data_IF_245281690591
#
_entry.id   IF_245281690591
#
_cell.length_a   1.000
_cell.length_b   1.000
_cell.length_c   1.000
_cell.angle_alpha   90.00
_cell.angle_beta   90.00
_cell.angle_gamma   90.00
#
_symmetry.space_group_name_H-M   'P 1'
#
loop_
_entity.id
_entity.type
_entity.pdbx_description
1 polymer ?
#
# COMPACT_ATOMS: atom_id res chain seq x y z
N UNK A 1 7.09 -10.85 -37.53
CA UNK A 1 5.57 -10.44 -36.86
C UNK A 1 5.96 -10.11 -35.11
N UNK A 2 5.47 -8.59 -35.23
CA UNK A 2 5.72 -8.19 -33.15
C UNK A 2 5.15 -8.94 -32.69
N UNK A 3 3.51 -9.13 -33.42
CA UNK A 3 2.76 -10.00 -32.38
C UNK A 3 3.32 -11.18 -31.35
N UNK A 4 3.88 -11.56 -32.70
CA UNK A 4 4.89 -13.30 -32.10
C UNK A 4 5.84 -13.42 -30.60
N UNK A 5 5.89 -11.92 -30.67
CA UNK A 5 7.41 -11.48 -29.97
C UNK A 5 6.49 -11.18 -28.54
N UNK A 6 5.51 -10.72 -28.43
CA UNK A 6 4.75 -10.45 -27.54
C UNK A 6 4.40 -11.39 -26.91
N UNK A 7 3.34 -12.54 -27.85
CA UNK A 7 3.30 -13.86 -27.58
C UNK A 7 4.11 -14.50 -26.80
N UNK A 8 5.25 -13.99 -27.02
CA UNK A 8 6.41 -15.21 -26.48
C UNK A 8 6.66 -14.54 -24.75
N UNK A 9 6.66 -13.02 -25.09
CA UNK A 9 6.55 -12.40 -23.48
C UNK A 9 5.50 -12.76 -22.54
N UNK A 10 4.39 -12.69 -23.21
CA UNK A 10 3.05 -13.58 -22.36
C UNK A 10 3.14 -15.05 -21.67
N UNK A 11 3.95 -15.77 -22.52
CA UNK A 11 4.48 -17.08 -22.08
C UNK A 11 5.49 -17.27 -21.19
N UNK A 12 6.24 -15.77 -21.59
CA UNK A 12 7.39 -16.31 -20.33
C UNK A 12 6.63 -15.25 -19.01
N UNK A 13 5.96 -14.44 -18.88
CA UNK A 13 5.29 -14.02 -17.55
C UNK A 13 4.60 -14.72 -17.05
N UNK A 14 3.66 -15.63 -17.85
CA UNK A 14 2.77 -16.72 -17.26
C UNK A 14 3.56 -17.77 -16.14
N UNK A 15 5.13 -18.00 -16.90
CA UNK A 15 6.15 -18.81 -16.06
C UNK A 15 6.57 -18.31 -14.87
N UNK A 16 6.30 -17.16 -14.48
CA UNK A 16 7.53 -16.71 -13.60
C UNK A 16 6.61 -15.89 -12.29
N UNK A 17 7.49 -16.78 -11.43
CA UNK A 17 6.37 -16.53 -9.91
C UNK A 17 6.85 -14.71 -9.15
N UNK A 18 7.93 -14.16 -9.65
CA UNK A 18 8.27 -13.32 -9.46
C UNK A 18 7.87 -11.69 -9.85
N UNK A 19 7.13 -10.97 -9.50
CA UNK A 19 5.83 -10.42 -9.29
C UNK A 19 7.26 -9.11 -10.41
N UNK A 20 8.40 -8.48 -9.70
CA UNK A 20 8.80 -7.45 -10.28
C UNK A 20 9.31 -8.20 -11.80
N UNK A 21 10.07 -9.25 -12.15
CA UNK A 21 10.25 -9.92 -13.19
C UNK A 21 8.91 -10.21 -14.60
N UNK A 22 7.62 -10.21 -13.97
CA UNK A 22 6.37 -9.94 -14.81
C UNK A 22 6.60 -8.59 -14.80
N UNK A 23 6.74 -7.49 -14.24
CA UNK A 23 6.54 -6.13 -14.52
C UNK A 23 7.47 -5.65 -15.70
N UNK A 24 9.02 -6.33 -15.43
CA UNK A 24 9.99 -6.17 -16.52
C UNK A 24 9.83 -6.40 -17.66
N UNK A 25 9.24 -7.74 -17.85
CA UNK A 25 8.71 -8.84 -19.04
C UNK A 25 7.14 -7.69 -19.30
N UNK A 26 6.60 -7.18 -19.06
CA UNK A 26 5.54 -6.18 -19.44
C UNK A 26 5.83 -4.96 -19.70
N UNK A 27 7.14 -3.86 -19.45
CA UNK A 27 7.35 -2.88 -19.98
C UNK A 27 7.80 -3.47 -21.34
N UNK A 28 8.40 -4.52 -21.56
CA UNK A 28 9.10 -4.60 -22.50
C UNK A 28 7.82 -5.21 -23.62
N UNK A 29 6.85 -5.73 -23.21
CA UNK A 29 5.85 -5.88 -24.13
C UNK A 29 5.37 -4.84 -24.74
N UNK A 30 4.45 -3.94 -23.57
CA UNK A 30 4.50 -2.16 -23.79
C UNK A 30 5.30 -1.58 -24.95
N UNK A 31 6.65 -1.64 -24.80
CA UNK A 31 7.27 -1.19 -25.78
C UNK A 31 7.14 -1.77 -27.28
N UNK A 32 7.32 -2.88 -27.15
CA UNK A 32 6.92 -3.79 -28.64
C UNK A 32 5.65 -3.42 -29.57
N UNK A 33 4.78 -3.14 -28.55
CA UNK A 33 3.38 -2.52 -29.06
C UNK A 33 3.26 -1.19 -29.47
N UNK A 34 4.12 -0.11 -28.52
CA UNK A 34 3.94 1.27 -28.50
C UNK A 34 5.00 1.27 -29.83
N UNK A 35 6.05 0.58 -30.08
CA UNK A 35 6.60 0.92 -31.32
C UNK A 35 6.27 0.44 -33.22
N UNK A 36 5.52 -0.33 -32.87
CA UNK A 36 4.63 -0.42 -33.94
C UNK A 36 2.91 -0.13 -33.85
N UNK A 37 2.78 0.53 -33.08
CA UNK A 37 1.57 1.66 -33.11
C UNK A 37 0.09 0.92 -32.83
N UNK A 38 0.27 -0.21 -32.48
CA UNK A 38 -0.51 -1.37 -31.90
C UNK A 38 -1.71 -1.19 -30.41
N UNK A 39 -2.43 -0.17 -30.56
CA UNK A 39 -2.98 0.34 -29.47
C UNK A 39 -3.85 -0.27 -28.15
N UNK A 40 -4.39 -1.97 -29.46
CA UNK A 40 -5.01 -2.72 -28.77
C UNK A 40 -4.28 -3.66 -27.96
N UNK A 41 -3.18 -3.93 -28.40
CA UNK A 41 -1.57 -4.53 -27.04
C UNK A 41 -1.35 -3.61 -26.28
N UNK A 42 -1.40 -2.61 -26.67
CA UNK A 42 -0.88 -1.53 -25.81
C UNK A 42 -1.67 -1.33 -24.32
N UNK A 43 -3.43 -1.14 -24.61
CA UNK A 43 -3.96 -1.39 -23.76
C UNK A 43 -4.46 -2.56 -22.80
N UNK A 44 -4.35 -3.55 -23.58
CA UNK A 44 -4.30 -4.77 -22.85
C UNK A 44 -3.36 -4.91 -21.61
N UNK A 45 -1.67 -4.78 -22.16
CA UNK A 45 -0.21 -5.23 -21.78
C UNK A 45 -0.62 -3.76 -20.25
N UNK A 46 -1.03 -2.89 -20.36
CA UNK A 46 -0.93 -1.58 -19.31
C UNK A 46 -2.22 -2.44 -18.42
N UNK A 47 -3.37 -3.01 -18.90
CA UNK A 47 -3.80 -3.34 -18.18
C UNK A 47 -3.52 -4.54 -17.17
N UNK A 48 -2.81 -5.56 -17.89
CA UNK A 48 -2.07 -6.34 -17.15
C UNK A 48 -1.16 -5.90 -16.41
N UNK A 49 -0.09 -4.91 -16.76
CA UNK A 49 0.82 -4.28 -15.71
C UNK A 49 0.65 -3.61 -14.70
N UNK A 50 -0.81 -2.88 -14.35
CA UNK A 50 -1.29 -2.69 -13.29
C UNK A 50 -1.64 -3.64 -12.22
N UNK A 51 -2.68 -4.55 -12.87
CA UNK A 51 -3.17 -5.87 -12.23
C UNK A 51 -1.61 -6.63 -11.64
N UNK A 52 -0.72 -6.76 -12.45
CA UNK A 52 0.43 -7.30 -11.57
C UNK A 52 1.09 -6.29 -10.47
N UNK A 53 1.15 -4.87 -10.59
CA UNK A 53 1.56 -3.88 -9.47
C UNK A 53 0.93 -3.38 -8.38
N UNK A 54 -0.03 -4.11 -8.17
CA UNK A 54 -1.10 -3.96 -7.36
C UNK A 54 -0.89 -4.96 -6.03
N UNK A 55 0.08 -6.18 -6.16
CA UNK A 55 0.72 -7.05 -5.14
C UNK A 55 2.27 -6.68 -4.58
N UNK A 56 2.78 -5.36 -5.26
CA UNK A 56 3.52 -4.89 -5.06
C UNK A 56 3.76 -3.79 -3.30
N UNK A 57 4.62 -4.28 -3.08
CA UNK A 57 5.09 -2.76 -1.53
C UNK A 57 4.94 -1.65 -2.32
N UNK A 58 5.19 -1.06 -3.46
CA UNK A 58 5.65 -0.09 -4.51
C UNK A 58 5.15 -0.53 -5.79
N UNK A 59 4.77 0.28 -6.28
CA UNK A 59 3.86 0.68 -8.13
C UNK A 59 5.10 2.06 -9.16
N UNK A 60 5.28 1.60 -9.30
CA UNK A 60 6.30 2.71 -10.23
C UNK A 60 5.77 3.15 -11.76
N UNK A 61 4.81 1.80 -12.08
CA UNK A 61 4.90 1.99 -13.67
C UNK A 61 2.81 1.96 -13.71
N UNK A 62 2.29 2.01 -12.93
CA UNK A 62 0.75 1.61 -12.88
C UNK A 62 0.21 3.40 -13.02
N UNK A 63 0.69 4.66 -12.03
CA UNK A 63 0.21 5.47 -12.91
C UNK A 63 0.60 6.01 -14.95
N UNK A 64 1.92 5.95 -14.77
CA UNK A 64 2.01 6.27 -16.20
C UNK A 64 1.30 5.87 -17.43
N UNK A 65 1.03 4.21 -16.99
CA UNK A 65 0.35 3.22 -17.60
C UNK A 65 -1.24 3.40 -17.57
N UNK A 66 -1.99 3.98 -16.78
CA UNK A 66 -3.26 4.15 -16.41
C UNK A 66 -3.85 5.44 -17.28
N UNK A 67 -2.83 6.59 -17.17
CA UNK A 67 -3.18 7.89 -18.00
C UNK A 67 -2.91 7.59 -19.17
N UNK A 68 -2.05 6.85 -19.77
CA UNK A 68 -2.22 6.18 -21.39
C UNK A 68 -3.84 5.29 -21.35
N UNK A 69 -4.17 4.51 -20.84
CA UNK A 69 -5.43 4.10 -20.76
C UNK A 69 -6.43 4.79 -20.84
N UNK A 70 -6.47 5.92 -20.11
CA UNK A 70 -7.40 6.92 -19.86
C UNK A 70 -7.79 7.47 -21.76
N UNK A 71 -6.17 8.09 -21.73
CA UNK A 71 -6.12 9.18 -23.32
C UNK A 71 -6.64 7.68 -24.21
N UNK A 72 -6.30 6.44 -24.33
CA UNK A 72 -6.62 5.55 -25.36
C UNK A 72 -8.04 5.53 -25.84
N UNK A 73 -8.84 5.72 -24.30
CA UNK A 73 -10.36 5.43 -24.84
C UNK A 73 -10.98 6.50 -24.96
N UNK A 74 -10.54 7.22 -24.50
CA UNK A 74 -11.01 8.72 -24.36
C UNK A 74 -11.27 9.15 -26.19
N UNK A 75 -9.81 9.01 -26.58
CA UNK A 75 -9.64 8.96 -28.28
C UNK A 75 -10.55 7.75 -29.06
N UNK A 76 -10.60 6.73 -28.22
CA UNK A 76 -11.46 5.30 -28.87
C UNK A 76 -11.96 4.77 -28.69
N UNK A 77 -13.20 5.42 -28.00
CA UNK A 77 -14.26 4.87 -27.13
C UNK A 77 -15.13 3.50 -28.02
N UNK A 78 -14.57 3.51 -28.99
CA UNK A 78 -15.76 2.41 -29.92
C UNK A 78 -14.42 1.10 -29.89
N UNK A 79 -13.43 1.07 -29.35
CA UNK A 79 -12.45 -0.10 -29.37
C UNK A 79 -12.44 -0.69 -27.72
N UNK A 80 -12.83 -0.06 -26.84
CA UNK A 80 -12.71 -0.30 -25.56
C UNK A 80 -13.77 -0.21 -24.97
N UNK A 81 -14.05 -1.14 -23.51
CA UNK A 81 -14.97 -0.97 -23.00
C UNK A 81 -14.52 -0.03 -21.50
N UNK A 82 -15.34 1.03 -21.08
CA UNK A 82 -15.03 1.18 -19.95
C UNK A 82 -15.06 0.94 -18.71
N UNK A 83 -15.79 -0.24 -18.29
CA UNK A 83 -15.76 -0.90 -17.57
C UNK A 83 -14.66 -2.04 -16.79
N UNK A 84 -13.76 -1.98 -18.33
CA UNK A 84 -12.78 -2.87 -18.34
C UNK A 84 -11.56 -1.95 -17.36
N UNK A 85 -11.75 -0.92 -17.18
CA UNK A 85 -10.53 0.06 -16.57
C UNK A 85 -10.77 0.96 -15.16
N UNK A 86 -12.37 0.50 -14.43
CA UNK A 86 -12.95 1.18 -13.68
C UNK A 86 -12.16 0.82 -12.18
N UNK A 87 -11.87 -0.62 -11.69
CA UNK A 87 -11.08 -1.19 -10.80
C UNK A 87 -9.62 -0.33 -10.86
N UNK A 88 -9.23 -0.77 -11.98
CA UNK A 88 -8.14 0.21 -11.66
C UNK A 88 -8.24 1.50 -11.85
N UNK A 89 -8.99 2.44 -11.71
CA UNK A 89 -9.05 3.63 -11.66
C UNK A 89 -9.27 3.78 -10.48
N UNK A 90 -10.27 3.10 -9.61
CA UNK A 90 -10.49 3.43 -8.24
C UNK A 90 -8.62 2.69 -7.22
N UNK A 91 -7.84 2.19 -7.80
CA UNK A 91 -6.28 1.83 -7.24
C UNK A 91 -5.32 2.82 -7.81
N UNK A 92 -5.71 3.77 -8.82
CA UNK A 92 -5.31 4.96 -9.11
C UNK A 92 -5.63 5.65 -7.84
N UNK A 93 -6.93 5.87 -7.45
CA UNK A 93 -6.87 6.64 -6.44
C UNK A 93 -6.31 6.61 -5.07
N UNK A 94 -6.05 5.77 -5.14
CA UNK A 94 -4.97 5.13 -3.69
C UNK A 94 -3.65 5.94 -3.93
N UNK A 95 -3.05 5.49 -5.37
CA UNK A 95 -1.70 5.61 -5.90
C UNK A 95 -1.63 7.65 -5.66
N UNK A 96 -2.48 8.06 -6.34
CA UNK A 96 -2.73 9.75 -6.37
C UNK A 96 -2.76 10.06 -4.96
N UNK A 97 -3.36 9.80 -4.02
CA UNK A 97 -3.17 9.59 -2.22
C UNK A 97 -2.11 9.62 -1.86
N UNK A 98 -1.28 8.39 -2.16
CA UNK A 98 0.03 8.24 -1.51
C UNK A 98 1.10 8.55 -2.07
N UNK A 99 0.72 9.88 -3.30
CA UNK A 99 2.30 10.17 -3.81
C UNK A 99 1.80 11.50 -3.35
N UNK A 100 2.68 12.40 -2.56
CA UNK A 100 3.12 13.85 -2.53
C UNK A 100 3.48 14.92 -3.27
N UNK A 101 3.83 14.27 -4.66
CA UNK A 101 3.47 15.14 -5.72
C UNK A 101 3.13 15.36 -6.12
N UNK A 102 1.92 14.64 -6.27
CA UNK A 102 0.77 14.53 -6.88
C UNK A 102 -0.14 15.87 -6.24
N UNK A 103 -0.83 17.19 -6.85
CA UNK A 103 -1.12 18.16 -5.85
C UNK A 103 -2.90 17.91 -5.34
N UNK A 104 -3.10 18.48 -4.66
CA UNK A 104 -4.31 18.45 -4.11
C UNK A 104 -5.86 18.68 -5.28
N UNK A 105 -5.30 19.63 -6.31
CA UNK A 105 -6.08 20.33 -7.54
C UNK A 105 -6.48 19.04 -8.54
N UNK A 106 -4.82 17.95 -8.43
CA UNK A 106 -4.68 17.08 -9.48
C UNK A 106 -5.65 15.72 -8.91
N UNK A 107 -5.58 15.43 -7.88
CA UNK A 107 -6.67 14.26 -7.11
C UNK A 107 -7.94 14.48 -7.15
N UNK A 108 -8.59 16.07 -6.54
CA UNK A 108 -10.26 16.80 -7.32
C UNK A 108 -10.67 16.54 -8.40
N UNK A 109 -9.36 16.41 -9.80
CA UNK A 109 -9.83 16.27 -10.75
C UNK A 109 -9.63 15.36 -10.96
N UNK A 110 -9.14 14.28 -10.56
CA UNK A 110 -9.73 12.89 -11.32
C UNK A 110 -10.37 12.05 -10.30
N UNK A 111 -10.87 12.22 -9.07
CA UNK A 111 -12.02 12.02 -8.47
C UNK A 111 -13.32 12.53 -9.38
N UNK A 112 -13.37 13.76 -9.84
CA UNK A 112 -14.56 13.99 -10.42
C UNK A 112 -14.66 13.12 -11.50
N UNK A 113 -13.87 13.37 -12.37
CA UNK A 113 -13.25 12.52 -13.68
C UNK A 113 -13.84 10.59 -13.48
N UNK A 114 -13.29 10.14 -12.02
CA UNK A 114 -13.92 8.80 -12.07
C UNK A 114 -15.25 8.60 -11.53
N UNK A 115 -15.93 9.85 -10.58
CA UNK A 115 -17.23 10.04 -10.59
C UNK A 115 -18.04 9.91 -11.68
N UNK A 116 -17.48 11.05 -12.34
CA UNK A 116 -18.33 10.95 -13.80
C UNK A 116 -18.78 9.73 -14.78
N UNK A 117 -17.08 8.88 -14.93
CA UNK A 117 -17.42 7.45 -15.00
C UNK A 117 -17.87 6.29 -14.33
N UNK A 118 -18.03 6.42 -13.26
CA UNK A 118 -18.91 5.54 -12.22
C UNK A 118 -20.48 5.45 -12.67
N UNK A 119 -20.48 6.79 -12.51
CA UNK A 119 -22.48 6.77 -12.60
C UNK A 119 -22.95 7.09 -14.02
N UNK A 120 -21.29 7.27 -15.01
CA UNK A 120 -22.12 6.77 -16.14
C UNK A 120 -22.36 4.69 -16.57
N UNK A 121 -21.65 4.56 -16.30
CA UNK A 121 -21.65 3.01 -15.99
C UNK A 121 -22.81 2.59 -15.35
N UNK A 122 -23.31 3.80 -14.14
CA UNK A 122 -24.41 2.89 -13.48
C UNK A 122 -24.19 2.26 -12.29
N UNK A 123 -22.87 2.52 -11.19
CA UNK A 123 -22.50 2.60 -10.03
C UNK A 123 -22.81 3.32 -9.00
N UNK A 124 -22.80 3.15 -7.91
CA UNK A 124 -22.77 4.16 -7.19
C UNK A 124 -21.60 4.73 -6.61
N UNK A 125 -21.66 5.94 -5.33
CA UNK A 125 -20.43 5.95 -5.24
C UNK A 125 -19.65 5.53 -3.80
N UNK A 126 -20.20 4.61 -3.72
CA UNK A 126 -19.28 3.71 -2.18
C UNK A 126 -17.61 3.71 -2.86
N UNK A 127 -17.59 2.97 -4.03
CA UNK A 127 -15.68 3.65 -3.98
C UNK A 127 -15.19 4.38 -3.68
N UNK A 128 -15.42 5.58 -4.05
CA UNK A 128 -15.13 6.98 -4.08
C UNK A 128 -14.62 6.97 -2.20
N UNK A 129 -16.29 6.79 -1.83
CA UNK A 129 -16.13 7.14 0.00
C UNK A 129 -15.01 5.97 0.50
N UNK A 130 -15.39 4.51 0.11
CA UNK A 130 -14.07 3.66 0.30
C UNK A 130 -12.71 4.31 0.23
N UNK A 131 -12.34 5.24 -0.68
CA UNK A 131 -10.98 5.94 -1.01
C UNK A 131 -10.77 6.76 0.06
N UNK A 132 -11.66 8.12 0.13
CA UNK A 132 -12.04 9.22 0.89
C UNK A 132 -11.36 8.52 2.46
N UNK A 133 -12.26 7.39 2.91
CA UNK A 133 -12.15 6.54 3.79
C UNK A 133 -10.09 6.29 4.29
N UNK A 134 -9.63 5.51 3.36
CA UNK A 134 -8.61 5.06 3.31
C UNK A 134 -7.58 6.50 3.38
N UNK A 135 -7.59 6.93 2.82
CA UNK A 135 -6.43 8.33 2.84
C UNK A 135 -7.23 9.03 4.32
N UNK A 136 -8.58 9.08 5.11
CA UNK A 136 -8.78 9.76 6.08
C UNK A 136 -7.76 9.07 7.11
N UNK A 137 -8.07 7.48 7.39
CA UNK A 137 -7.05 6.92 7.95
C UNK A 137 -6.15 6.80 8.01
N UNK A 138 -5.26 6.95 6.74
CA UNK A 138 -4.11 6.60 6.90
C UNK A 138 -3.34 8.37 7.10
N UNK A 139 -4.03 9.17 6.85
CA UNK A 139 -3.59 10.79 7.48
C UNK A 139 -4.07 10.74 9.13
N UNK A 140 -4.71 9.56 10.25
CA UNK A 140 -5.21 9.74 11.37
C UNK A 140 -6.22 10.82 11.53
N UNK A 141 -6.85 11.19 10.19
CA UNK A 141 -7.99 13.12 10.45
C UNK A 141 -9.25 11.80 10.52
N UNK A 142 -9.13 12.36 12.18
CA UNK A 142 -11.04 12.04 12.63
C UNK A 142 -12.05 12.24 12.03
N UNK A 143 -12.26 13.52 11.64
CA UNK A 143 -13.05 14.40 11.16
C UNK A 143 -13.58 13.64 10.06
N UNK A 144 -12.20 13.45 9.14
CA UNK A 144 -12.23 13.28 7.68
C UNK A 144 -12.97 11.92 7.63
N UNK A 145 -12.30 10.91 8.62
CA UNK A 145 -12.80 9.17 8.88
C UNK A 145 -14.39 9.44 9.33
N UNK A 146 -14.68 10.25 10.08
CA UNK A 146 -16.72 10.31 10.57
C UNK A 146 -16.75 10.89 9.32
N UNK A 147 -17.15 11.49 8.61
CA UNK A 147 -17.67 11.77 7.50
C UNK A 147 -17.48 11.05 6.26
N UNK A 148 -16.27 10.20 5.97
CA UNK A 148 -16.52 8.77 4.97
C UNK A 148 -17.09 7.81 5.55
N UNK A 149 -16.99 7.59 6.66
CA UNK A 149 -17.41 6.30 6.93
C UNK A 149 -19.08 6.77 6.88
N UNK A 150 -19.74 7.54 6.98
CA UNK A 150 -20.96 7.96 7.32
C UNK A 150 -21.39 7.67 5.68
N UNK A 151 -20.73 8.36 4.65
CA UNK A 151 -20.62 8.59 3.37
C UNK A 151 -21.07 6.63 3.11
N UNK A 152 -20.13 6.02 3.52
CA UNK A 152 -19.76 4.96 2.98
C UNK A 152 -20.86 3.85 3.43
N UNK A 153 -21.60 4.48 4.52
CA UNK A 153 -22.27 3.37 5.16
C UNK A 153 -24.32 3.90 4.70
N UNK A 154 -24.18 5.24 3.86
CA UNK A 154 -24.81 6.15 3.58
C UNK A 154 -25.28 5.16 1.87
N UNK A 155 -24.54 4.25 1.53
CA UNK A 155 -24.46 3.66 0.45
C UNK A 155 -24.49 2.03 0.07
N UNK A 156 -25.12 1.58 -0.71
CA UNK A 156 -25.48 0.14 -1.03
C UNK A 156 -24.29 -0.30 -1.46
N UNK A 157 -24.01 -1.57 -1.41
CA UNK A 157 -23.16 -2.19 -2.25
C UNK A 157 -23.22 -2.51 -3.59
N UNK A 158 -22.40 -2.18 -4.65
CA UNK A 158 -22.46 -2.73 -6.00
C UNK A 158 -21.04 -3.27 -6.56
N UNK A 159 -21.00 -3.87 -7.43
CA UNK A 159 -20.06 -4.39 -8.09
C UNK A 159 -18.85 -3.56 -8.01
N UNK A 160 -19.00 -2.17 -7.73
CA UNK A 160 -17.14 -1.54 -7.73
C UNK A 160 -16.81 -1.19 -5.87
N UNK A 161 -17.65 -1.96 -5.41
CA UNK A 161 -17.78 -1.88 -3.67
C UNK A 161 -16.30 -2.85 -3.64
N UNK A 162 -15.64 -2.80 -2.23
CA UNK A 162 -14.34 -3.74 -1.86
C UNK A 162 -15.17 -4.87 -1.52
N UNK A 163 -14.28 -5.97 -1.56
CA UNK A 163 -14.59 -7.16 -0.40
C UNK A 163 -15.24 -6.98 1.10
N UNK A 164 -16.33 -7.90 1.69
CA UNK A 164 -16.93 -7.27 2.79
C UNK A 164 -15.59 -7.53 3.93
N UNK A 165 -14.58 -8.10 3.61
CA UNK A 165 -13.48 -8.09 4.55
C UNK A 165 -12.62 -6.88 4.86
N UNK A 166 -12.36 -6.15 3.54
CA UNK A 166 -11.42 -4.59 3.40
C UNK A 166 -12.20 -3.61 4.03
N UNK A 167 -13.27 -3.82 3.85
CA UNK A 167 -14.26 -2.74 4.31
C UNK A 167 -14.62 -3.06 6.07
N UNK A 168 -14.87 -4.11 6.53
CA UNK A 168 -14.77 -4.15 7.46
C UNK A 168 -13.25 -4.10 8.45
N UNK A 169 -12.20 -3.89 7.74
CA UNK A 169 -10.92 -3.80 7.94
C UNK A 169 -10.70 -2.37 8.52
N UNK A 170 -11.45 -1.78 7.23
CA UNK A 170 -10.90 0.22 7.53
C UNK A 170 -12.08 0.51 8.88
N UNK A 171 -12.99 -0.07 9.14
CA UNK A 171 -14.25 0.16 10.30
C UNK A 171 -13.14 -0.49 11.44
N UNK A 172 -12.44 -1.18 11.45
CA UNK A 172 -11.56 -2.14 12.73
C UNK A 172 -10.37 -0.67 12.86
N UNK A 173 -9.94 0.06 12.06
CA UNK A 173 -9.17 1.02 11.92
C UNK A 173 -9.49 2.44 12.27
N UNK A 174 -11.01 2.61 11.82
CA UNK A 174 -11.82 3.87 12.19
C UNK A 174 -11.55 3.78 13.56
N UNK A 175 -12.85 2.38 14.28
CA UNK A 175 -12.83 1.76 15.72
C UNK A 175 -11.61 2.25 16.65
N UNK A 176 -10.40 2.03 15.96
CA UNK A 176 -8.70 1.91 16.87
C UNK A 176 -8.60 3.36 17.25
N UNK A 177 -8.85 4.17 16.12
CA UNK A 177 -8.69 5.88 16.08
C UNK A 177 -9.56 6.53 17.16
N UNK A 178 -10.96 5.97 17.19
CA UNK A 178 -11.91 6.99 17.22
C UNK A 178 -12.52 6.53 18.72
N UNK A 179 -12.43 4.85 19.14
CA UNK A 179 -12.96 4.27 20.30
C UNK A 179 -12.22 3.94 20.69
N UNK A 180 -10.92 2.90 20.14
CA UNK A 180 -9.66 3.07 21.27
C UNK A 180 -9.58 1.70 20.80
N UNK A 181 -8.80 0.30 21.81
CA UNK A 181 -8.38 -0.83 21.18
C UNK A 181 -9.33 -2.05 21.65
N UNK A 182 -9.73 -1.84 22.45
CA UNK A 182 -10.85 -3.00 23.18
C UNK A 182 -12.23 -2.92 21.98
N UNK A 183 -12.92 -2.01 21.98
CA UNK A 183 -13.90 -1.97 20.85
C UNK A 183 -13.62 -2.32 19.15
N UNK A 184 -12.18 -1.88 19.55
CA UNK A 184 -11.60 -2.51 17.97
C UNK A 184 -11.36 -4.33 17.81
N UNK A 185 -10.90 -4.46 18.93
CA UNK A 185 -10.88 -6.35 19.08
C UNK A 185 -12.04 -6.68 18.58
N UNK A 186 -12.86 -6.15 19.16
CA UNK A 186 -14.69 -6.73 19.51
C UNK A 186 -15.16 -6.55 17.95
N UNK A 187 -14.99 -5.54 17.35
CA UNK A 187 -15.50 -5.15 15.42
C UNK A 187 -14.32 -6.06 14.96
N UNK A 188 -13.03 -6.43 15.08
CA UNK A 188 -12.09 -7.63 14.17
C UNK A 188 -12.49 -8.82 14.04
N UNK A 189 -13.44 -9.22 15.79
CA UNK A 189 -13.97 -10.95 16.05
C UNK A 189 -14.03 -11.15 14.46
N UNK A 190 -14.52 -11.06 13.55
CA UNK A 190 -15.78 -11.79 12.39
C UNK A 190 -14.00 -12.03 11.33
N UNK A 191 -13.39 -11.06 11.34
CA UNK A 191 -12.10 -11.32 10.40
C UNK A 191 -11.46 -11.84 11.12
N UNK A 192 -11.01 -12.12 12.54
CA UNK A 192 -10.48 -13.15 13.26
C UNK A 192 -10.93 -14.23 13.24
N UNK A 193 -11.95 -14.62 13.22
CA UNK A 193 -12.60 -16.21 13.38
C UNK A 193 -12.67 -16.46 11.50
N UNK A 194 -12.19 -15.68 10.80
CA UNK A 194 -12.44 -16.14 9.29
C UNK A 194 -13.59 -16.28 8.39
N UNK A 195 -14.91 -15.29 9.26
CA UNK A 195 -15.97 -15.13 8.35
C UNK A 195 -16.02 -14.32 7.44
N UNK A 196 -14.68 -13.71 6.99
CA UNK A 196 -14.54 -13.36 5.24
C UNK A 196 -13.48 -13.74 4.97
N UNK A 197 -13.07 -13.64 3.67
CA UNK A 197 -12.25 -14.27 3.24
C UNK A 197 -11.57 -13.26 2.62
N UNK A 198 -10.06 -13.04 2.64
CA UNK A 198 -9.50 -11.65 1.92
C UNK A 198 -7.95 -11.82 1.94
N UNK A 199 -7.22 -11.73 0.74
CA UNK A 199 -5.72 -12.21 0.85
C UNK A 199 -5.01 -11.03 1.58
N UNK A 200 -5.02 -10.02 1.96
CA UNK A 200 -4.71 -8.87 2.07
C UNK A 200 -5.21 -9.06 4.09
N UNK A 201 -6.17 -8.68 4.20
CA UNK A 201 -6.76 -8.35 5.07
C UNK A 201 -6.74 -9.17 6.63
N UNK A 202 -6.28 -10.57 6.34
CA UNK A 202 -5.92 -11.58 7.84
C UNK A 202 -4.69 -10.91 8.60
N UNK A 203 -3.93 -10.61 7.35
CA UNK A 203 -1.81 -10.44 7.86
C UNK A 203 -2.74 -8.50 8.79
N UNK A 204 -2.84 -7.76 7.80
CA UNK A 204 -3.16 -6.37 7.89
C UNK A 204 -4.40 -6.15 9.27
N UNK A 205 -4.98 -7.00 9.61
CA UNK A 205 -5.67 -6.74 10.75
C UNK A 205 -4.97 -7.21 11.79
N UNK A 206 -4.20 -8.76 11.92
CA UNK A 206 -3.68 -9.04 13.01
C UNK A 206 -2.52 -7.90 13.06
N UNK A 207 -1.27 -7.35 12.36
CA UNK A 207 -0.80 -7.03 12.72
C UNK A 207 -0.69 -5.38 13.03
N UNK A 208 -2.34 -5.04 12.18
CA UNK A 208 -2.63 -3.71 13.17
C UNK A 208 -2.70 -3.92 14.99
N UNK A 209 -3.99 -4.72 15.03
CA UNK A 209 -4.05 -5.09 16.73
C UNK A 209 -2.65 -5.49 17.36
N UNK A 210 -2.04 -6.01 17.08
CA UNK A 210 -0.53 -6.17 17.83
C UNK A 210 -0.17 -4.87 18.42
N UNK A 211 0.17 -4.46 17.39
CA UNK A 211 1.32 -3.12 17.23
C UNK A 211 0.07 -2.16 18.28
N UNK A 212 -0.86 -2.19 18.08
CA UNK A 212 -2.36 -0.88 18.88
C UNK A 212 -2.31 -1.95 20.49
N UNK A 213 -2.14 -3.00 20.27
CA UNK A 213 -2.24 -3.74 21.64
C UNK A 213 -1.42 -3.25 22.79
N UNK A 214 -0.02 -3.76 21.93
CA UNK A 214 1.10 -3.51 22.55
C UNK A 214 1.23 -1.19 23.23
N UNK A 215 0.84 -0.62 22.49
CA UNK A 215 1.18 0.86 22.78
C UNK A 215 0.14 1.15 23.92
N UNK A 216 -0.96 -0.06 23.89
CA UNK A 216 -2.61 0.40 25.19
C UNK A 216 -2.08 -0.25 25.88
N UNK A 217 -0.93 -1.56 26.21
CA UNK A 217 -0.27 -2.44 27.37
C UNK A 217 -1.43 -3.50 27.64
N UNK A 218 -1.79 -3.89 26.33
CA UNK A 218 -2.75 -4.90 26.52
C UNK A 218 -1.76 -6.16 25.65
N UNK A 219 -0.96 -6.64 26.46
CA UNK A 219 0.22 -7.52 26.12
C UNK A 219 -0.04 -8.84 25.62
N UNK A 220 -1.71 -9.67 26.48
CA UNK A 220 -1.90 -10.80 26.13
C UNK A 220 -2.65 -10.98 24.52
N UNK A 221 -3.50 -10.23 24.62
CA UNK A 221 -4.11 -9.62 22.86
C UNK A 221 -3.33 -9.64 22.12
N UNK A 222 -2.65 -8.65 22.32
CA UNK A 222 -1.15 -8.10 21.33
C UNK A 222 -0.31 -9.90 20.79
N UNK A 223 0.17 -10.31 21.68
CA UNK A 223 0.91 -11.31 21.85
C UNK A 223 -0.10 -12.36 20.51
N UNK A 224 -1.59 -12.67 21.00
CA UNK A 224 -1.76 -13.93 20.00
C UNK A 224 -2.00 -13.27 18.72
N UNK A 225 -2.31 -11.66 18.23
CA UNK A 225 -2.18 -11.05 17.21
C UNK A 225 -1.12 -11.42 16.38
N UNK A 226 -0.02 -10.80 17.26
CA UNK A 226 1.65 -11.38 16.76
C UNK A 226 1.63 -12.66 15.91
N UNK A 227 1.44 -13.48 16.81
CA UNK A 227 1.49 -14.91 16.27
C UNK A 227 0.56 -15.10 14.93
N UNK A 228 -0.49 -14.87 15.07
CA UNK A 228 -1.52 -14.38 13.65
C UNK A 228 -0.69 -14.37 12.71
N UNK A 229 -0.01 -12.64 12.77
CA UNK A 229 0.20 -12.05 12.07
C UNK A 229 1.61 -12.37 11.45
N UNK A 230 2.37 -13.10 12.09
CA UNK A 230 3.30 -13.90 12.16
C UNK A 230 3.40 -14.99 11.05
N UNK A 231 1.92 -16.10 11.30
CA UNK A 231 2.11 -16.94 10.20
C UNK A 231 1.44 -16.54 8.66
N UNK A 232 0.83 -15.13 8.92
CA UNK A 232 0.65 -15.11 7.91
C UNK A 232 1.38 -14.58 6.52
N UNK A 233 2.64 -13.66 7.36
CA UNK A 233 3.39 -13.35 6.35
C UNK A 233 4.32 -14.88 6.14
N UNK A 234 4.35 -15.59 6.91
CA UNK A 234 4.89 -16.46 6.48
C UNK A 234 4.55 -17.38 5.25
N UNK A 235 2.89 -17.33 4.88
CA UNK A 235 2.65 -17.41 3.87
C UNK A 235 2.56 -17.22 2.57
N UNK A 236 3.33 -15.82 3.11
CA UNK A 236 3.17 -14.85 1.61
C UNK A 236 4.70 -14.33 1.32
N UNK A 237 5.87 -14.83 1.61
CA UNK A 237 6.85 -14.76 1.67
C UNK A 237 7.53 -14.39 0.22
N UNK A 238 7.06 -14.69 -0.52
CA UNK A 238 7.47 -13.93 -2.29
C UNK A 238 6.62 -12.85 -2.14
N UNK A 239 5.70 -12.51 -1.92
CA UNK A 239 4.64 -11.38 -2.03
C UNK A 239 5.34 -10.20 -1.74
N UNK A 240 5.67 -8.86 -2.18
CA UNK A 240 6.15 -7.53 -1.60
C UNK A 240 5.40 -7.26 -0.86
N UNK A 241 3.92 -7.25 -1.24
CA UNK A 241 2.48 -6.30 -0.56
C UNK A 241 3.32 -6.53 1.35
N UNK A 242 3.40 -7.73 1.61
CA UNK A 242 3.50 -8.09 3.07
C UNK A 242 4.46 -6.86 3.81
N UNK A 243 5.31 -6.13 2.74
CA UNK A 243 6.38 -5.45 3.30
C UNK A 243 6.12 -4.41 4.40
N UNK A 244 5.19 -3.36 4.22
CA UNK A 244 4.55 -2.38 5.99
C UNK A 244 4.39 -3.44 6.95
N UNK A 245 3.37 -4.70 6.86
CA UNK A 245 3.10 -5.16 7.29
C UNK A 245 4.35 -6.07 8.38
N UNK A 246 5.42 -6.75 7.40
CA UNK A 246 6.70 -7.65 8.16
C UNK A 246 7.15 -6.08 8.73
N UNK A 247 7.38 -4.67 8.61
CA UNK A 247 8.42 -3.78 9.10
C UNK A 247 7.35 -3.59 10.45
N UNK A 248 6.12 -3.69 10.29
CA UNK A 248 5.51 -2.95 11.96
C UNK A 248 5.19 -3.80 12.99
N UNK A 249 5.40 -5.55 12.16
CA UNK A 249 5.54 -6.67 13.12
C UNK A 249 6.90 -6.23 13.76
N UNK A 250 8.05 -6.39 12.92
CA UNK A 250 9.57 -6.09 13.15
C UNK A 250 9.29 -5.01 14.68
N UNK A 251 8.50 -3.77 14.47
CA UNK A 251 8.78 -2.95 15.58
C UNK A 251 8.14 -3.34 17.14
N UNK A 252 6.85 -4.36 16.77
CA UNK A 252 6.23 -4.97 17.22
C UNK A 252 7.39 -5.60 18.21
N UNK A 253 7.83 -6.51 17.56
CA UNK A 253 9.08 -7.52 18.19
C UNK A 253 10.32 -6.54 18.63
N UNK A 254 10.49 -5.56 18.60
CA UNK A 254 11.52 -4.75 19.48
C UNK A 254 11.56 -4.36 20.18
N UNK A 255 10.19 -4.21 20.95
CA UNK A 255 9.93 -4.23 22.51
C UNK A 255 9.50 -5.75 23.59
N UNK A 256 9.64 -6.70 22.63
CA UNK A 256 8.85 -7.84 23.22
C UNK A 256 9.93 -9.06 22.53
N UNK A 257 10.80 -8.94 21.48
CA UNK A 257 11.84 -9.83 21.48
C UNK A 257 12.81 -9.22 20.09
N UNK A 258 13.78 -8.72 20.47
CA UNK A 258 15.11 -7.55 20.17
C UNK A 258 15.93 -8.46 19.28
N UNK A 259 16.07 -9.85 19.60
CA UNK A 259 16.65 -10.58 18.21
C UNK A 259 15.53 -11.15 16.99
N UNK A 260 14.28 -11.18 17.57
CA UNK A 260 13.39 -11.58 16.32
C UNK A 260 13.24 -10.35 15.87
N UNK A 261 13.22 -9.22 16.23
CA UNK A 261 13.29 -7.81 15.54
C UNK A 261 14.21 -7.52 14.80
N UNK A 262 15.52 -7.64 15.24
CA UNK A 262 16.71 -7.84 14.37
C UNK A 262 16.75 -8.73 13.22
N UNK A 263 16.15 -9.93 13.21
CA UNK A 263 16.62 -10.78 12.61
C UNK A 263 15.14 -10.19 10.92
N UNK A 264 13.83 -9.39 11.48
CA UNK A 264 13.05 -9.33 10.77
C UNK A 264 13.03 -8.14 9.88
N UNK A 265 14.33 -7.81 10.79
CA UNK A 265 14.66 -5.96 10.22
C UNK A 265 15.32 -6.23 8.76
N UNK A 266 16.67 -7.23 9.40
CA UNK A 266 17.56 -7.45 8.58
C UNK A 266 16.94 -8.42 7.01
N UNK A 267 15.39 -8.81 7.56
CA UNK A 267 15.15 -9.85 6.09
C UNK A 267 13.95 -9.02 5.48
N UNK A 268 13.85 -8.24 5.61
CA UNK A 268 12.37 -7.26 4.79
C UNK A 268 12.59 -5.77 4.58
N UNK A 269 14.14 -5.29 5.74
CA UNK A 269 14.11 -3.95 5.32
C UNK A 269 15.00 -3.76 3.77
N UNK A 270 15.29 -4.74 3.05
CA UNK A 270 15.68 -4.57 2.06
C UNK A 270 14.99 -4.20 0.87
N UNK A 271 13.43 -5.04 1.48
CA UNK A 271 12.80 -4.69 0.26
C UNK A 271 12.28 -3.00 0.32
N UNK A 272 12.39 -2.77 0.79
CA UNK A 272 12.22 -0.91 0.78
C UNK A 272 12.72 -0.12 0.33
N UNK A 273 13.00 -0.50 -1.24
CA UNK A 273 13.75 0.22 -2.35
C UNK A 273 12.91 1.20 -2.83
N UNK A 274 11.54 1.54 -2.85
CA UNK A 274 9.95 2.25 -3.43
C UNK A 274 10.31 3.48 -3.61
N UNK A 275 9.57 4.46 -3.87
CA UNK A 275 9.53 5.98 -4.08
C UNK A 275 8.88 6.47 -2.83
N UNK A 276 9.33 7.87 -2.49
CA UNK A 276 8.63 9.02 -1.74
C UNK A 276 7.43 8.65 -1.82
N UNK A 277 6.68 7.93 -1.17
CA UNK A 277 5.18 8.04 -1.35
C UNK A 277 5.08 7.78 0.61
N UNK A 278 3.87 7.88 0.82
CA UNK A 278 2.96 7.52 2.23
C UNK A 278 3.64 5.83 2.73
N UNK A 279 3.47 4.99 1.91
CA UNK A 279 4.08 3.50 2.56
C UNK A 279 5.47 4.27 3.16
N UNK A 280 6.24 4.34 2.16
CA UNK A 280 7.53 4.78 2.39
C UNK A 280 7.62 5.59 3.78
N UNK A 281 6.62 6.76 4.09
CA UNK A 281 6.80 7.60 5.45
C UNK A 281 6.14 6.36 6.62
N UNK A 282 5.31 5.60 6.36
CA UNK A 282 4.83 4.42 7.17
C UNK A 282 6.15 3.72 7.99
N UNK A 283 6.57 2.99 6.59
CA UNK A 283 8.22 2.00 7.20
C UNK A 283 9.25 3.25 7.54
N UNK A 284 9.30 4.21 7.50
CA UNK A 284 10.25 5.54 8.21
C UNK A 284 9.89 5.40 9.64
N UNK A 285 8.46 5.78 10.09
CA UNK A 285 8.32 5.91 10.94
C UNK A 285 8.26 4.49 11.93
N UNK A 286 8.18 3.39 11.85
CA UNK A 286 8.34 1.98 12.33
C UNK A 286 9.75 1.69 12.53
N UNK A 287 10.80 1.97 11.57
CA UNK A 287 12.12 1.85 11.84
C UNK A 287 12.32 2.52 12.78
N UNK A 288 12.05 4.03 12.74
CA UNK A 288 12.95 5.04 13.94
C UNK A 288 12.51 4.65 15.56
N UNK A 289 10.88 3.98 15.35
CA UNK A 289 10.75 3.57 16.75
C UNK A 289 11.20 2.27 16.72
N UNK A 290 11.47 1.40 16.12
CA UNK A 290 12.19 0.14 16.14
C UNK A 290 13.49 0.16 16.77
N UNK A 291 14.41 1.01 15.92
CA UNK A 291 15.31 1.54 16.23
C UNK A 291 16.03 2.27 17.92
N UNK A 292 14.80 2.79 18.61
CA UNK A 292 15.11 3.25 19.94
C UNK A 292 14.83 2.02 21.20
N UNK A 293 14.93 0.90 20.64
CA UNK A 293 15.19 -0.37 20.98
C UNK A 293 15.78 -0.98 21.38
N UNK A 294 16.73 -0.62 20.65
CA UNK A 294 18.49 -1.01 19.86
C UNK A 294 19.53 -0.21 20.95
N UNK A 295 20.47 -0.88 21.13
CA UNK A 295 22.03 0.08 21.09
C UNK A 295 22.50 0.51 20.33
N UNK A 296 23.12 1.43 19.85
CA UNK A 296 22.78 2.79 19.12
C UNK A 296 24.00 2.28 18.07
N UNK A 297 25.02 1.72 19.07
CA UNK A 297 26.16 0.77 17.57
C UNK A 297 25.40 -1.14 17.41
N UNK A 298 24.54 -0.76 17.72
CA UNK A 298 23.99 -2.70 17.67
C UNK A 298 24.14 -2.52 15.56
N UNK A 299 24.94 -3.76 15.42
CA UNK A 299 24.77 -3.81 13.85
C UNK A 299 23.84 -4.62 13.17
N UNK A 300 23.52 -4.22 11.88
CA UNK A 300 22.21 -4.84 11.57
C UNK A 300 22.93 -5.35 9.88
N UNK A 301 22.79 -6.34 9.13
CA UNK A 301 23.36 -6.88 8.22
C UNK A 301 22.51 -6.81 6.78
N UNK A 302 22.81 -5.33 6.06
CA UNK A 302 21.29 -5.68 5.22
C UNK A 302 22.06 -5.65 3.58
N UNK A 303 21.47 -6.68 2.70
CA UNK A 303 21.35 -7.18 1.27
C UNK A 303 21.27 -6.24 0.97
N UNK A 304 21.10 -5.04 0.39
CA UNK A 304 21.26 -3.93 -0.37
C UNK A 304 21.29 -3.84 -1.98
N UNK A 305 19.92 -3.48 -2.20
CA UNK A 305 20.66 -3.43 -3.96
C UNK A 305 20.75 -1.94 -4.47
N UNK A 306 21.72 -1.77 -5.27
CA UNK A 306 22.61 -0.53 -5.55
C UNK A 306 21.87 0.71 -5.74
N UNK A 307 20.24 0.27 -6.42
CA UNK A 307 19.66 1.82 -6.23
C UNK A 307 18.45 1.88 -4.16
N UNK A 308 19.01 0.88 -4.01
CA UNK A 308 18.09 1.31 -2.28
C UNK A 308 18.60 2.66 -1.71
N UNK A 309 17.39 3.60 -0.95
CA UNK A 309 17.54 4.99 -0.59
C UNK A 309 19.05 5.15 0.17
N UNK A 310 19.16 3.49 1.02
CA UNK A 310 20.01 3.79 1.88
C UNK A 310 21.04 2.84 1.56
N UNK A 311 21.64 2.42 0.36
CA UNK A 311 22.89 1.61 0.10
C UNK A 311 24.02 2.77 0.03
N UNK A 312 25.04 2.67 0.91
CA UNK A 312 25.78 3.28 1.31
C UNK A 312 27.27 2.95 0.70
N UNK A 313 27.62 1.41 -0.53
CA UNK A 313 28.51 0.65 -0.80
C UNK A 313 28.77 -0.53 0.48
N UNK A 314 27.96 -0.74 1.23
CA UNK A 314 28.43 -1.46 2.91
C UNK A 314 27.17 -2.17 2.89
N UNK A 315 27.30 -3.19 3.76
CA UNK A 315 26.29 -4.22 3.89
C UNK A 315 26.07 -4.21 5.39
N UNK A 316 26.55 -3.21 6.61
CA UNK A 316 26.47 -3.57 7.69
C UNK A 316 26.32 -1.82 8.07
N UNK A 317 24.95 -1.71 9.02
CA UNK A 317 24.45 -0.61 9.33
C UNK A 317 24.37 -0.56 10.97
N UNK A 318 24.65 0.16 11.32
CA UNK A 318 24.16 0.65 13.40
C UNK A 318 23.04 1.21 13.59
N UNK A 319 22.19 0.82 14.18
CA UNK A 319 21.13 1.25 14.77
C UNK A 319 21.16 2.97 14.52
N UNK A 320 22.09 3.14 15.00
CA UNK A 320 22.05 5.10 15.13
C UNK A 320 21.97 5.45 13.58
N UNK A 321 23.06 4.77 12.65
CA UNK A 321 22.76 5.08 11.24
C UNK A 321 21.12 4.41 10.54
N UNK A 322 20.46 3.76 10.94
CA UNK A 322 19.00 3.30 10.61
C UNK A 322 18.21 4.60 11.11
N UNK A 323 18.26 4.71 12.17
CA UNK A 323 17.26 5.64 12.72
C UNK A 323 17.65 7.32 12.24
N UNK A 324 19.32 7.92 11.89
CA UNK A 324 19.35 9.07 11.16
C UNK A 324 18.52 9.11 9.70
N UNK A 325 18.79 7.32 8.93
CA UNK A 325 18.53 7.76 7.66
C UNK A 325 16.88 7.41 7.23
N UNK A 326 16.31 7.58 7.48
CA UNK A 326 14.60 6.81 8.44
C UNK A 326 13.97 7.91 8.76
N UNK A 327 14.52 8.18 10.13
CA UNK A 327 14.34 9.82 10.42
C UNK A 327 14.31 11.01 9.87
N UNK A 328 14.95 11.52 8.91
CA UNK A 328 15.47 12.60 7.92
C UNK A 328 14.48 12.24 6.50
N UNK A 329 14.10 11.13 6.04
CA UNK A 329 12.78 10.32 5.48
C UNK A 329 12.01 10.75 5.78
N UNK A 330 11.38 10.35 7.20
CA UNK A 330 10.31 10.84 8.21
C UNK A 330 9.81 12.26 7.45
N UNK A 331 10.85 13.04 8.54
CA UNK A 331 10.81 14.28 8.34
C UNK A 331 10.51 14.93 6.93
N UNK A 332 10.83 14.51 6.12
CA UNK A 332 10.78 15.31 4.42
C UNK A 332 9.24 15.11 4.27
N UNK A 333 9.11 13.55 4.20
CA UNK A 333 7.99 13.10 3.37
C UNK A 333 6.58 13.56 4.30
N UNK A 334 6.99 13.87 5.94
CA UNK A 334 6.15 14.42 6.48
C UNK A 334 5.77 15.97 6.12
N UNK A 335 6.66 17.18 5.83
CA UNK A 335 6.82 18.18 5.57
C UNK A 335 5.98 18.22 3.99
N UNK A 336 6.20 17.68 2.78
CA UNK A 336 5.53 17.55 1.68
C UNK A 336 3.92 16.95 1.97
N UNK A 337 4.05 16.07 2.46
CA UNK A 337 2.55 16.01 2.65
C UNK A 337 1.76 17.54 3.28
N UNK A 338 1.91 17.19 4.56
CA UNK A 338 1.44 18.34 5.32
C UNK A 338 1.24 19.23 4.09
N UNK A 339 2.62 19.94 3.81
CA UNK A 339 2.04 21.00 2.40
C UNK A 339 1.51 20.82 1.60
N UNK A 340 1.05 19.65 0.88
CA UNK A 340 0.07 19.59 0.18
C UNK A 340 -1.40 19.81 0.21
N UNK A 341 -1.49 18.92 1.83
CA UNK A 341 -2.69 18.93 2.48
C UNK A 341 -3.15 19.91 2.83
N UNK A 342 -1.99 20.99 3.04
CA UNK A 342 -2.50 21.96 4.07
C UNK A 342 -3.22 21.68 5.27
N UNK A 343 -2.34 20.78 6.20
CA UNK A 343 -2.47 20.47 7.51
C UNK A 343 -1.71 19.96 8.32
N UNK A 344 -1.35 19.30 9.49
CA UNK A 344 -0.27 19.09 9.93
C UNK A 344 0.05 17.59 10.69
N UNK A 345 -1.16 16.62 9.76
CA UNK A 345 -1.12 15.39 10.46
C UNK A 345 -0.32 14.02 10.00
N UNK A 346 0.45 14.29 8.95
CA UNK A 346 1.38 13.42 9.18
C UNK A 346 3.14 13.43 10.32
N UNK A 347 3.11 15.18 10.31
CA UNK A 347 3.83 15.85 11.65
C UNK A 347 3.72 15.44 12.96
N UNK A 348 2.05 15.17 13.46
CA UNK A 348 1.81 14.81 14.69
C UNK A 348 1.79 13.39 14.65
N UNK A 349 1.94 12.34 13.63
CA UNK A 349 2.29 11.07 13.45
C UNK A 349 3.61 10.79 14.07
N UNK A 350 4.52 11.37 13.20
CA UNK A 350 5.96 11.64 13.67
C UNK A 350 6.13 11.99 14.65
N UNK A 351 5.88 12.99 15.64
CA UNK A 351 5.58 13.62 16.67
C UNK A 351 5.19 12.59 18.21
N UNK A 352 4.02 11.95 17.58
CA UNK A 352 3.76 10.43 18.69
C UNK A 352 4.71 9.16 18.65
N UNK A 353 5.47 9.10 17.63
CA UNK A 353 6.10 7.96 17.71
C UNK A 353 7.23 8.33 19.34
#
# INVERSE_FOLDING_TARGET
MYTLKIQKLRNQIARVDNTLEKVNLLTQAIRIADENQDIEWGYDLRLDLISEEIDLAFSTESLPAFAWILQAYDENPELFNEEDFLWQYKWMMSELYDNPAVSREQIEAALRDFEQRLIRNGYGKRAIYNEELSDALAQKDIVAIERALKNVNAMQRDDMSDCEACEMDAEVSATLLQDGYSQAVDKALPLIEGQFTCSHVPLRTAVNLAYEGLKQGDTEQADKMAQLAEKEVFKKEKDSAILISAIKLATYFSYTDTGKAKEWIERFLPWADGPDNRSMFQLACYICEAMRNFGPDESFMLELGNQHNLFQGKNTYTASELANHYGKLADQLADRFDQRNGNHNFRNQLMSL
#
